data_IF_194498183303
#
_entry.id   IF_194498183303
#
_cell.length_a   1.000
_cell.length_b   1.000
_cell.length_c   1.000
_cell.angle_alpha   90.00
_cell.angle_beta   90.00
_cell.angle_gamma   90.00
#
_symmetry.space_group_name_H-M   'P 1'
#
loop_
_entity.id
_entity.type
_entity.pdbx_description
1 polymer ?
#
# COMPACT_ATOMS: atom_id res chain seq x y z
N UNK A 1 5.46 0.64 16.28
CA UNK A 1 4.93 1.26 15.01
C UNK A 1 5.89 2.09 13.86
N UNK A 2 6.61 3.28 14.34
CA UNK A 2 7.49 4.31 13.76
C UNK A 2 8.46 2.94 13.64
N UNK A 3 9.38 2.10 13.98
CA UNK A 3 9.99 1.43 13.48
C UNK A 3 9.69 0.74 12.00
N UNK A 4 8.53 -0.06 12.60
CA UNK A 4 7.85 -0.54 10.95
C UNK A 4 7.52 0.32 9.83
N UNK A 5 7.02 1.12 9.62
CA UNK A 5 7.35 2.22 9.29
C UNK A 5 8.40 2.79 8.06
N UNK A 6 9.71 2.88 9.13
CA UNK A 6 11.06 3.16 8.53
C UNK A 6 11.51 1.91 7.88
N UNK A 7 11.28 0.92 8.27
CA UNK A 7 11.86 -0.54 7.63
C UNK A 7 11.12 -0.91 6.19
N UNK A 8 10.12 -0.99 6.35
CA UNK A 8 9.33 -1.00 5.17
C UNK A 8 9.35 0.34 4.07
N UNK A 9 9.74 1.52 4.53
CA UNK A 9 10.04 2.48 3.85
C UNK A 9 11.29 2.26 3.21
N UNK A 10 12.42 2.00 4.16
CA UNK A 10 13.59 1.29 3.50
C UNK A 10 13.56 0.53 2.70
N UNK A 11 12.92 -0.80 2.97
CA UNK A 11 12.55 -1.64 2.26
C UNK A 11 12.08 -1.54 1.06
N UNK A 12 10.99 -0.45 0.44
CA UNK A 12 10.63 -0.14 -0.94
C UNK A 12 11.97 0.39 -1.42
N UNK A 13 12.84 1.35 -1.20
CA UNK A 13 13.70 1.73 -1.91
C UNK A 13 14.56 1.06 -2.65
N UNK A 14 14.59 -0.15 -1.92
CA UNK A 14 15.74 -1.03 -2.55
C UNK A 14 15.33 -1.91 -4.13
N UNK A 15 13.50 -1.27 -4.10
CA UNK A 15 13.07 -1.74 -5.54
C UNK A 15 13.26 -1.03 -6.75
N UNK A 16 14.29 -0.75 -7.47
CA UNK A 16 13.95 0.22 -8.38
C UNK A 16 12.49 0.42 -9.43
N UNK A 17 11.75 1.87 -9.83
CA UNK A 17 10.84 1.38 -10.36
C UNK A 17 10.12 0.84 -11.06
N UNK A 18 11.32 -0.02 -11.94
CA UNK A 18 11.01 -0.68 -13.24
C UNK A 18 10.90 -2.54 -12.43
N UNK A 19 10.87 -2.61 -10.84
CA UNK A 19 10.76 -4.04 -10.25
C UNK A 19 9.15 -3.62 -9.67
N UNK A 20 8.53 -2.44 -9.83
CA UNK A 20 6.99 -2.08 -9.23
C UNK A 20 6.20 -3.16 -10.39
N UNK A 21 5.56 -4.05 -9.82
CA UNK A 21 4.63 -5.00 -10.72
C UNK A 21 3.10 -4.57 -10.24
N UNK A 22 1.87 -4.02 -11.03
CA UNK A 22 0.56 -3.96 -10.46
C UNK A 22 0.02 -5.12 -10.74
N UNK A 23 -0.88 -5.79 -9.86
CA UNK A 23 -1.73 -7.05 -10.11
C UNK A 23 -2.49 -6.66 -11.11
N UNK A 24 -3.47 -7.75 -11.48
CA UNK A 24 -4.71 -7.35 -12.81
C UNK A 24 -5.94 -6.99 -12.17
N UNK A 25 -5.88 -7.07 -11.02
CA UNK A 25 -6.86 -6.96 -9.66
C UNK A 25 -6.36 -5.59 -9.46
N UNK A 26 -5.27 -4.85 -9.33
CA UNK A 26 -4.89 -3.58 -8.86
C UNK A 26 -5.45 -2.36 -9.71
N UNK A 27 -4.82 -3.10 -11.31
CA UNK A 27 -5.10 -2.68 -12.51
C UNK A 27 -6.67 -2.43 -12.42
N UNK A 28 -7.39 -3.12 -12.36
CA UNK A 28 -9.20 -3.04 -12.80
C UNK A 28 -9.60 -1.88 -11.50
N UNK A 29 -9.17 -1.54 -10.01
CA UNK A 29 -9.35 -1.37 -9.28
C UNK A 29 -8.83 0.45 -9.51
N UNK A 30 -7.63 0.65 -10.01
CA UNK A 30 -7.21 1.64 -10.39
C UNK A 30 -8.07 2.29 -11.46
N UNK A 31 -8.48 1.58 -12.82
CA UNK A 31 -9.52 1.90 -13.40
C UNK A 31 -10.95 3.05 -13.21
N UNK A 32 -11.41 1.70 -12.35
CA UNK A 32 -12.67 1.97 -11.88
C UNK A 32 -12.48 3.55 -10.69
N UNK A 33 -11.46 3.50 -9.76
CA UNK A 33 -11.03 4.76 -9.21
C UNK A 33 -10.28 6.06 -10.12
N UNK A 34 -10.37 6.12 -11.45
CA UNK A 34 -9.72 6.66 -11.74
C UNK A 34 -7.78 7.20 -11.43
N UNK A 35 -7.60 6.47 -11.14
CA UNK A 35 -6.27 6.70 -10.27
C UNK A 35 -5.14 6.16 -11.41
N UNK A 36 -4.10 7.11 -11.40
CA UNK A 36 -3.24 7.10 -12.19
C UNK A 36 -1.80 6.25 -11.87
N UNK A 37 -1.03 5.30 -13.01
CA UNK A 37 0.23 4.21 -11.98
C UNK A 37 1.05 5.44 -11.52
N UNK A 38 1.39 6.43 -11.95
CA UNK A 38 2.53 7.15 -11.47
C UNK A 38 2.12 7.96 -10.08
N UNK A 39 1.23 8.09 -9.88
CA UNK A 39 0.54 8.50 -8.84
C UNK A 39 0.84 7.88 -7.66
N UNK A 40 0.46 6.60 -8.05
CA UNK A 40 1.00 5.02 -6.76
C UNK A 40 2.18 5.04 -6.83
N UNK A 41 3.05 4.97 -7.73
CA UNK A 41 4.64 4.71 -7.90
C UNK A 41 5.36 6.37 -6.96
N UNK A 42 4.79 7.15 -7.29
CA UNK A 42 5.30 8.68 -6.48
C UNK A 42 4.75 8.69 -5.20
N UNK A 43 3.87 8.59 -4.89
CA UNK A 43 3.13 8.00 -3.59
C UNK A 43 4.39 6.61 -2.32
N UNK A 44 4.60 5.72 -3.34
CA UNK A 44 5.23 4.81 -2.65
C UNK A 44 6.51 5.25 -2.62
N UNK A 45 7.20 6.00 -3.15
CA UNK A 45 8.21 6.18 -2.78
C UNK A 45 8.21 7.69 -1.46
N UNK A 46 6.98 8.17 -1.70
CA UNK A 46 6.64 9.08 -0.25
C UNK A 46 7.03 9.19 0.95
N UNK A 47 8.58 8.93 1.08
CA UNK A 47 8.36 8.46 2.93
C UNK A 47 7.60 9.33 3.82
N UNK A 48 7.29 10.57 3.45
CA UNK A 48 7.10 11.40 4.54
C UNK A 48 5.71 11.41 4.70
N UNK A 49 5.29 10.67 3.44
CA UNK A 49 3.41 11.00 3.77
C UNK A 49 2.93 9.19 4.06
N UNK A 50 3.97 8.48 4.66
CA UNK A 50 3.73 6.89 4.94
C UNK A 50 3.60 7.30 6.78
N UNK A 51 2.14 7.42 7.11
CA UNK A 51 1.99 7.19 8.40
C UNK A 51 1.53 6.32 8.97
N UNK A 52 0.95 5.04 8.81
CA UNK A 52 0.38 3.66 8.96
C UNK A 52 1.32 2.49 8.13
N UNK A 53 1.74 1.51 8.28
CA UNK A 53 2.02 -0.17 8.65
C UNK A 53 1.21 -0.81 9.06
N UNK A 54 0.15 -1.88 9.06
CA UNK A 54 0.54 -3.21 9.21
C UNK A 54 0.54 -4.06 8.48
N UNK A 55 1.04 -5.04 9.31
CA UNK A 55 1.13 -6.68 8.36
C UNK A 55 -0.53 -7.21 8.43
N UNK A 56 -0.43 -8.10 6.96
CA UNK A 56 -1.63 -8.63 6.61
C UNK A 56 -1.04 -10.76 6.70
N UNK A 57 -1.25 -11.30 7.09
CA UNK A 57 -0.69 -13.05 6.57
C UNK A 57 -2.54 -13.26 5.48
N UNK A 58 -2.20 -13.59 4.42
CA UNK A 58 -3.27 -13.99 3.67
C UNK A 58 -3.07 -14.85 2.68
N UNK A 59 -3.67 -16.27 2.73
CA UNK A 59 -3.95 -17.59 2.48
C UNK A 59 -4.04 -16.87 0.75
N UNK A 60 -2.84 -17.23 0.12
CA UNK A 60 -3.09 -17.37 -1.31
C UNK A 60 -2.44 -18.54 -2.53
N UNK A 61 -3.71 -18.93 -2.92
CA UNK A 61 -3.06 -20.40 -3.86
C UNK A 61 -2.28 -21.31 -2.90
N UNK A 62 -2.71 -21.53 -1.54
CA UNK A 62 -2.15 -22.54 -0.41
C UNK A 62 -1.01 -22.29 0.24
N UNK A 63 -0.58 -21.11 -0.51
CA UNK A 63 1.02 -20.39 0.64
C UNK A 63 -0.09 -19.24 1.60
N UNK A 64 0.93 -19.32 2.61
CA UNK A 64 0.72 -17.91 3.51
C UNK A 64 1.26 -16.94 2.52
N UNK A 65 1.13 -15.81 1.78
CA UNK A 65 1.48 -14.51 1.33
C UNK A 65 1.68 -13.49 2.63
N UNK A 66 2.78 -12.94 2.79
CA UNK A 66 2.79 -11.61 3.89
C UNK A 66 2.66 -10.35 2.90
N UNK A 67 1.79 -10.06 3.03
CA UNK A 67 0.97 -8.56 2.55
C UNK A 67 1.08 -7.69 3.83
N UNK A 68 1.47 -6.29 3.17
CA UNK A 68 1.76 -4.98 3.68
C UNK A 68 0.44 -4.18 3.37
N UNK A 69 -0.61 -3.10 4.61
CA UNK A 69 -0.90 -2.64 3.83
C UNK A 69 -0.31 -1.58 4.33
N UNK A 70 -0.31 -0.30 3.30
CA UNK A 70 0.42 0.90 4.05
C UNK A 70 -1.09 1.63 3.62
N UNK A 71 -0.73 3.02 4.64
CA UNK A 71 -1.81 4.17 3.90
C UNK A 71 -0.90 5.55 4.15
N UNK A 72 -0.68 6.18 2.77
CA UNK A 72 -0.57 7.16 3.02
C UNK A 72 -1.14 8.39 2.51
N UNK A 73 -1.11 9.69 3.70
CA UNK A 73 -1.36 10.74 3.13
C UNK A 73 -1.15 11.98 2.06
N UNK A 74 -2.09 11.98 1.11
CA UNK A 74 -1.89 12.67 -0.33
C UNK A 74 -2.13 13.89 0.02
N UNK A 75 -3.36 14.21 0.62
CA UNK A 75 -3.78 15.79 1.02
C UNK A 75 -4.47 15.78 2.52
N UNK A 76 -5.46 16.95 3.05
CA UNK A 76 -5.96 17.61 4.25
C UNK A 76 -6.89 16.68 4.26
N UNK A 77 -7.80 16.03 3.24
CA UNK A 77 -9.47 15.54 3.32
C UNK A 77 -8.86 13.74 2.64
N UNK A 78 -7.83 13.51 2.21
CA UNK A 78 -7.82 12.17 1.28
C UNK A 78 -6.59 11.42 1.62
N UNK A 79 -6.51 9.94 2.00
CA UNK A 79 -5.66 9.42 1.86
C UNK A 79 -5.44 8.20 0.86
N UNK A 80 -4.52 7.72 0.65
CA UNK A 80 -4.23 6.46 -0.46
C UNK A 80 -3.67 4.88 0.71
N UNK A 81 -4.74 4.31 0.69
CA UNK A 81 -3.73 2.80 1.08
C UNK A 81 -3.78 2.23 -0.03
N UNK A 82 -2.50 1.38 -0.45
CA UNK A 82 -1.84 0.40 -0.92
C UNK A 82 -1.99 -0.62 -0.52
N UNK A 83 -1.94 -2.12 -0.78
CA UNK A 83 -1.87 -3.65 -0.72
C UNK A 83 -0.53 -3.64 -0.88
N UNK A 84 1.04 -4.33 -0.64
CA UNK A 84 1.63 -4.82 -1.46
C UNK A 84 2.21 -6.47 -0.61
N UNK A 85 2.91 -6.19 -1.33
CA UNK A 85 3.53 -7.67 -1.37
C UNK A 85 5.01 -7.48 -1.58
N UNK A 86 5.99 -8.08 -1.41
CA UNK A 86 7.32 -8.39 -1.34
C UNK A 86 8.01 -10.00 -1.61
N UNK A 87 8.49 -9.48 -2.74
CA UNK A 87 9.00 -10.82 -3.53
C UNK A 87 10.71 -10.55 -3.93
N UNK A 88 11.62 -11.17 -3.85
CA UNK A 88 12.99 -11.43 -3.59
C UNK A 88 13.46 -10.38 -5.20
N UNK A 89 12.67 -10.44 -6.52
CA UNK A 89 12.66 -9.33 -7.73
C UNK A 89 11.81 -8.58 -7.73
N UNK A 90 10.77 -8.78 -7.35
CA UNK A 90 9.56 -7.56 -7.39
C UNK A 90 8.93 -7.33 -6.29
N UNK A 91 8.53 -5.85 -6.74
CA UNK A 91 7.27 -5.18 -5.28
C UNK A 91 6.27 -5.42 -6.36
N UNK A 92 5.39 -5.91 -5.42
CA UNK A 92 3.97 -5.99 -6.39
C UNK A 92 2.82 -5.29 -5.62
N UNK A 93 2.04 -4.23 -6.15
CA UNK A 93 0.95 -3.54 -5.90
C UNK A 93 -0.29 -4.61 -6.08
N UNK A 94 -1.13 -5.34 -5.05
CA UNK A 94 -1.80 -5.77 -4.74
C UNK A 94 -3.19 -5.05 -5.11
N UNK A 95 -2.92 -4.00 -4.31
CA UNK A 95 -4.53 -3.04 -4.32
C UNK A 95 -4.24 -1.59 -3.78
N UNK A 96 -4.99 -0.39 -4.80
CA UNK A 96 -5.24 0.13 -4.58
C UNK A 96 -6.46 1.25 -4.07
N UNK A 97 -7.06 2.09 -2.90
CA UNK A 97 -7.76 2.40 -2.57
C UNK A 97 -7.52 4.05 -2.31
N UNK A 98 -8.33 4.76 -2.90
CA UNK A 98 -8.32 6.30 -2.36
C UNK A 98 -9.49 6.34 -0.77
N UNK A 99 -9.03 6.98 -0.28
CA UNK A 99 -10.29 7.25 0.56
C UNK A 99 -10.39 8.20 1.06
N UNK A 100 -11.95 8.49 1.56
CA UNK A 100 -11.62 9.97 3.28
C UNK A 100 -11.04 9.48 4.18
N UNK A 101 -10.24 10.71 4.85
CA UNK A 101 -9.32 10.29 6.15
C UNK A 101 -10.49 10.22 7.15
N UNK A 102 -12.08 10.54 7.18
CA UNK A 102 -12.91 10.17 7.91
C UNK A 102 -13.04 8.50 8.02
N UNK A 103 -13.44 7.87 6.59
CA UNK A 103 -13.43 6.41 6.64
C UNK A 103 -12.27 6.20 6.85
N UNK A 104 -10.98 6.19 6.62
CA UNK A 104 -9.83 5.65 6.93
C UNK A 104 -9.70 5.46 8.95
N UNK A 105 -10.07 6.51 9.24
CA UNK A 105 -10.36 6.84 10.73
C UNK A 105 -11.33 5.59 11.22
N UNK A 106 -12.59 5.55 10.66
CA UNK A 106 -13.14 4.83 11.07
C UNK A 106 -12.81 2.48 10.47
N UNK A 107 -12.33 2.61 9.60
CA UNK A 107 -11.43 1.70 9.30
C UNK A 107 -10.56 1.17 10.14
N UNK A 108 -9.56 1.85 10.97
CA UNK A 108 -8.55 1.66 11.57
C UNK A 108 -8.85 1.20 13.18
N UNK A 109 -10.11 1.93 13.54
CA UNK A 109 -10.63 1.53 14.69
C UNK A 109 -11.21 0.48 14.48
N UNK A 110 -11.88 -0.22 13.62
CA UNK A 110 -12.85 -1.65 13.54
C UNK A 110 -12.11 -2.88 13.63
N UNK A 111 -10.26 -2.67 13.96
CA UNK A 111 -9.37 -3.52 13.91
C UNK A 111 -8.77 -3.65 15.48
N UNK A 112 -9.33 -2.65 16.22
CA UNK A 112 -8.81 -3.11 17.89
C UNK A 112 -9.92 -3.11 18.74
N UNK A 113 -10.90 -4.02 18.36
CA UNK A 113 -11.31 -4.84 19.18
C UNK A 113 -11.42 -5.94 18.76
#
# INVERSE_FOLDING_TARGET
>A
MRELIKNISNKIENYPPNQIEFTQYCFGRMKERNIKKNIVITTLFSKNNLYYVEEQLKQHQGEIEKRYKLIFKISSKYSLILIIAFYPKVLKVVNVIKTSKGTEKKWRKTILK
#
